data_IF_740487507900
#
_entry.id   IF_740487507900
#
_cell.length_a   1.000
_cell.length_b   1.000
_cell.length_c   1.000
_cell.angle_alpha   90.00
_cell.angle_beta   90.00
_cell.angle_gamma   90.00
#
_symmetry.space_group_name_H-M   'P 1'
#
loop_
_entity.id
_entity.type
_entity.pdbx_description
1 polymer ?
#
# COMPACT_ATOMS: atom_id res chain seq x y z
N UNK A 1 23.41 2.36 13.77
CA UNK A 1 24.43 2.49 12.46
C UNK A 1 23.65 2.84 11.26
N UNK A 2 22.82 2.03 10.69
CA UNK A 2 22.12 1.92 9.12
C UNK A 2 22.19 3.41 9.12
N UNK A 3 21.10 3.87 9.78
CA UNK A 3 20.34 5.34 9.72
C UNK A 3 21.48 6.79 9.00
N UNK A 4 22.73 6.52 9.60
CA UNK A 4 23.79 7.76 9.46
C UNK A 4 24.53 7.37 7.97
N UNK A 5 24.70 6.07 8.12
CA UNK A 5 25.60 5.57 6.36
C UNK A 5 24.21 5.79 5.06
N UNK A 6 23.02 5.83 5.25
CA UNK A 6 21.98 6.62 4.70
C UNK A 6 21.68 8.01 4.10
N UNK A 7 22.22 8.68 5.10
CA UNK A 7 22.00 10.10 4.95
C UNK A 7 23.45 10.52 4.21
N UNK A 8 24.58 9.60 4.70
CA UNK A 8 25.75 10.09 3.88
C UNK A 8 25.73 10.17 2.69
N UNK A 9 24.97 8.51 1.92
CA UNK A 9 24.84 7.90 0.73
C UNK A 9 24.21 9.26 -0.30
N UNK A 10 22.93 10.04 0.81
CA UNK A 10 22.06 10.28 0.08
C UNK A 10 22.58 11.46 -0.68
N UNK A 11 23.05 12.43 0.20
CA UNK A 11 23.63 13.56 0.04
C UNK A 11 23.69 14.42 -1.28
N UNK A 12 22.68 15.35 -1.97
CA UNK A 12 22.01 16.80 -0.68
C UNK A 12 20.77 16.27 -0.48
N UNK A 13 19.92 15.24 -1.01
CA UNK A 13 18.74 14.57 -0.69
C UNK A 13 18.66 14.77 0.78
N UNK A 14 17.51 15.06 1.08
CA UNK A 14 16.74 14.97 2.80
C UNK A 14 15.82 13.98 3.47
N UNK A 15 17.40 12.78 3.87
CA UNK A 15 16.26 11.51 4.28
C UNK A 15 15.18 12.15 5.44
N UNK A 16 13.95 11.57 5.51
CA UNK A 16 13.13 11.69 6.35
C UNK A 16 12.33 10.57 6.22
N UNK A 17 11.50 10.29 7.79
CA UNK A 17 10.71 9.11 7.92
C UNK A 17 9.58 9.27 7.85
N UNK A 18 8.45 8.46 7.77
CA UNK A 18 6.94 8.76 6.95
C UNK A 18 5.88 9.94 8.15
N UNK A 19 6.61 9.29 9.33
CA UNK A 19 6.05 9.65 10.74
C UNK A 19 6.49 11.02 10.99
N UNK A 20 7.65 11.87 10.25
CA UNK A 20 7.94 12.86 10.27
C UNK A 20 6.57 13.87 8.84
N UNK A 21 6.06 13.08 8.13
CA UNK A 21 5.42 13.81 7.31
C UNK A 21 3.42 13.01 7.96
N UNK A 22 3.51 12.76 8.91
CA UNK A 22 2.60 12.63 9.87
C UNK A 22 1.50 10.75 9.37
N UNK A 23 2.83 10.09 8.97
CA UNK A 23 2.13 8.60 8.95
C UNK A 23 3.06 7.75 9.76
N UNK A 24 3.00 7.05 10.90
CA UNK A 24 3.46 6.28 11.34
C UNK A 24 4.49 5.29 10.62
N UNK A 25 5.54 4.50 10.95
CA UNK A 25 6.48 4.18 10.00
C UNK A 25 6.08 2.55 9.80
N UNK A 26 5.58 2.03 11.03
CA UNK A 26 4.64 0.90 11.06
C UNK A 26 3.18 0.62 10.29
N UNK A 27 2.49 1.89 10.46
CA UNK A 27 1.03 1.57 9.92
C UNK A 27 1.22 2.17 8.50
N UNK A 28 2.47 2.38 7.72
CA UNK A 28 2.38 2.41 6.38
C UNK A 28 1.54 1.75 5.42
N UNK A 29 1.76 0.25 5.71
CA UNK A 29 1.87 -0.72 5.12
C UNK A 29 0.43 -1.27 4.97
N UNK A 30 0.42 -1.03 6.29
CA UNK A 30 -1.40 -1.37 6.58
C UNK A 30 -2.57 -0.39 6.20
N UNK A 31 -2.08 0.66 5.90
CA UNK A 31 -2.41 2.09 4.82
C UNK A 31 -2.75 1.90 3.45
N UNK A 32 -1.24 0.99 2.95
CA UNK A 32 -1.53 0.78 1.80
C UNK A 32 -2.56 -0.44 1.05
N UNK A 33 -2.56 -1.63 2.36
CA UNK A 33 -3.53 -2.37 1.93
C UNK A 33 -5.14 -2.26 2.17
N UNK A 34 -5.24 -0.96 3.03
CA UNK A 34 -6.71 -0.18 2.89
C UNK A 34 -7.17 0.49 1.51
N UNK A 35 -6.03 0.92 1.09
CA UNK A 35 -6.15 1.85 -0.26
C UNK A 35 -6.22 1.07 -1.16
N UNK A 36 -5.55 -0.07 -1.63
CA UNK A 36 -5.73 -0.93 -2.37
C UNK A 36 -7.32 -1.64 -2.18
N UNK A 37 -7.68 -1.93 -0.96
CA UNK A 37 -9.20 -2.97 -1.05
C UNK A 37 -10.45 -2.09 -1.43
N UNK A 38 -9.94 -0.24 -1.08
CA UNK A 38 -11.10 0.50 -1.16
C UNK A 38 -10.75 0.44 -3.01
N UNK A 39 -9.84 0.64 -3.69
CA UNK A 39 -9.40 0.64 -4.90
C UNK A 39 -10.27 -0.81 -5.87
N UNK A 40 -10.12 -1.78 -5.28
CA UNK A 40 -10.78 -3.15 -5.68
C UNK A 40 -11.86 -3.13 -5.71
N UNK A 41 -12.67 -2.82 -4.40
CA UNK A 41 -14.13 -2.63 -4.11
C UNK A 41 -15.05 -1.50 -5.30
N UNK A 42 -14.27 -0.68 -5.54
CA UNK A 42 -14.51 0.29 -6.56
C UNK A 42 -14.13 0.08 -8.11
N UNK A 43 -13.13 -1.33 -8.58
CA UNK A 43 -13.10 -1.84 -9.84
C UNK A 43 -12.00 -1.03 -10.28
N UNK A 44 -11.44 -0.39 -9.66
CA UNK A 44 -10.33 0.68 -10.20
C UNK A 44 -8.62 -0.06 -10.38
N UNK A 45 -7.75 0.59 -11.27
CA UNK A 45 -7.03 -0.21 -11.28
C UNK A 45 -6.01 0.85 -9.65
N UNK A 46 -5.31 0.02 -9.09
CA UNK A 46 -4.42 0.21 -8.01
C UNK A 46 -2.74 -0.24 -8.42
N UNK A 47 -2.57 -0.48 -9.66
CA UNK A 47 -0.89 -1.05 -9.36
C UNK A 47 -0.41 0.10 -10.34
N UNK A 48 0.72 0.40 -10.41
CA UNK A 48 1.63 1.16 -11.50
C UNK A 48 2.43 0.26 -12.53
N UNK A 49 1.94 0.01 -13.68
CA UNK A 49 2.96 -0.77 -14.33
C UNK A 49 4.54 -0.95 -14.66
N UNK A 50 4.82 0.46 -14.32
CA UNK A 50 6.26 0.47 -14.09
C UNK A 50 6.84 -0.13 -13.44
N UNK A 51 6.24 -0.44 -12.09
CA UNK A 51 6.98 -0.79 -10.80
C UNK A 51 6.54 -2.06 -10.31
N UNK A 52 5.58 -2.80 -11.39
CA UNK A 52 4.99 -4.36 -11.41
C UNK A 52 5.53 -5.00 -12.67
N UNK A 53 5.98 -4.21 -13.54
CA UNK A 53 5.96 -5.15 -14.98
C UNK A 53 4.74 -5.73 -15.28
N UNK A 54 3.68 -5.21 -15.20
CA UNK A 54 2.29 -5.33 -15.71
C UNK A 54 2.04 -4.88 -17.19
N UNK A 55 1.72 -5.35 -17.97
CA UNK A 55 1.65 -5.04 -19.35
C UNK A 55 0.80 -3.75 -19.71
N UNK A 56 -0.42 -3.64 -18.85
CA UNK A 56 -1.50 -2.69 -18.13
C UNK A 56 -1.73 -2.42 -17.03
N UNK A 57 -2.41 -1.51 -16.05
CA UNK A 57 -3.21 -1.29 -15.14
C UNK A 57 -3.80 -2.50 -15.01
N UNK A 58 -4.23 -2.60 -13.60
CA UNK A 58 -4.75 -4.13 -13.47
C UNK A 58 -5.67 -3.64 -11.73
N UNK A 59 -7.11 -3.81 -11.65
CA UNK A 59 -7.32 -4.07 -10.50
C UNK A 59 -6.92 -5.03 -9.95
N UNK A 60 -6.49 -4.95 -8.31
CA UNK A 60 -5.55 -5.75 -7.68
C UNK A 60 -6.53 -6.74 -6.70
N UNK A 61 -6.30 -7.77 -6.38
CA UNK A 61 -7.12 -8.34 -4.85
C UNK A 61 -8.53 -8.61 -5.57
N UNK A 62 -9.14 -9.84 -4.18
CA UNK A 62 -10.64 -9.53 -4.55
C UNK A 62 -11.52 -9.81 -3.58
N UNK A 63 -12.83 -9.50 -4.03
CA UNK A 63 -13.94 -9.46 -2.65
C UNK A 63 -14.42 -10.65 -2.12
N UNK A 64 -13.87 -11.27 -1.25
CA UNK A 64 -14.28 -12.32 -0.39
C UNK A 64 -15.39 -11.64 0.20
N UNK A 65 -17.01 -12.32 0.18
CA UNK A 65 -18.46 -12.08 1.19
C UNK A 65 -18.28 -13.44 1.97
N UNK A 66 -18.60 -12.53 3.05
CA UNK A 66 -18.59 -13.26 4.80
C UNK A 66 -19.38 -14.64 4.57
N UNK A 67 -19.81 -15.55 4.54
CA UNK A 67 -20.39 -16.97 4.58
C UNK A 67 -22.37 -16.43 4.83
N UNK A 68 -22.98 -16.43 4.01
CA UNK A 68 -24.24 -16.45 4.04
C UNK A 68 -24.71 -17.04 5.90
N UNK A 69 -25.00 -15.71 6.71
CA UNK A 69 -25.76 -16.81 7.61
C UNK A 69 -27.36 -17.18 7.37
N UNK A 70 -26.88 -18.92 7.62
CA UNK A 70 -28.24 -19.26 7.48
C UNK A 70 -28.99 -18.70 8.27
N UNK A 71 -29.93 -18.57 7.71
CA UNK A 71 -31.77 -18.51 8.41
C UNK A 71 -32.14 -19.50 9.34
N UNK A 72 -31.48 -20.22 10.30
CA UNK A 72 -32.25 -20.79 11.29
C UNK A 72 -33.83 -20.83 11.56
N UNK A 73 -34.65 -20.97 10.42
CA UNK A 73 -36.09 -21.42 11.13
C UNK A 73 -36.42 -22.30 11.38
#
# INVERSE_FOLDING_TARGET
MAGRWLRDALDPARLRTSAELGIDSDAKEAIAFAILAYESFHGRPANLPSATGARHPCVLGKVCRPPAHGRNG
#
